data_IF_967505110606
#
_entry.id   IF_967505110606
#
_cell.length_a   1.000
_cell.length_b   1.000
_cell.length_c   1.000
_cell.angle_alpha   90.00
_cell.angle_beta   90.00
_cell.angle_gamma   90.00
#
_symmetry.space_group_name_H-M   'P 1'
#
loop_
_entity.id
_entity.type
_entity.pdbx_description
1 polymer ?
#
# COMPACT_ATOMS: atom_id res chain seq x y z
N UNK A 1 -13.24 -6.03 10.88
CA UNK A 1 -14.46 -5.88 11.15
C UNK A 1 -15.00 -7.43 12.13
N UNK A 2 -14.71 -8.40 11.10
CA UNK A 2 -15.41 -9.93 11.40
C UNK A 2 -14.51 -10.76 12.27
N UNK A 3 -13.22 -10.42 12.35
CA UNK A 3 -12.25 -11.29 12.97
C UNK A 3 -12.33 -11.94 14.51
N UNK A 4 -13.05 -11.57 14.81
CA UNK A 4 -13.58 -12.22 16.33
C UNK A 4 -14.83 -13.27 15.84
N UNK A 5 -15.27 -13.33 14.87
CA UNK A 5 -16.74 -14.25 13.95
C UNK A 5 -16.19 -15.71 13.36
N UNK A 6 -15.62 -16.19 14.37
CA UNK A 6 -15.03 -17.41 14.06
C UNK A 6 -15.89 -18.71 13.19
N UNK A 7 -17.06 -18.22 13.33
CA UNK A 7 -17.63 -19.32 12.41
C UNK A 7 -17.74 -18.91 11.01
N UNK A 8 -17.76 -17.30 10.66
CA UNK A 8 -18.21 -16.48 9.49
C UNK A 8 -16.33 -16.68 8.78
N UNK A 9 -15.12 -16.88 9.39
CA UNK A 9 -13.92 -16.73 9.22
C UNK A 9 -14.18 -18.37 8.60
N UNK A 10 -13.89 -19.55 9.18
CA UNK A 10 -14.33 -20.51 8.57
C UNK A 10 -14.65 -20.76 7.76
N UNK A 11 -16.35 -20.26 7.12
CA UNK A 11 -17.21 -20.27 6.00
C UNK A 11 -16.12 -19.82 5.10
N UNK A 12 -15.57 -18.39 5.07
CA UNK A 12 -14.77 -17.74 4.10
C UNK A 12 -13.38 -18.50 3.62
N UNK A 13 -12.26 -19.35 4.85
CA UNK A 13 -12.00 -20.52 4.52
C UNK A 13 -12.34 -21.46 4.05
N UNK A 14 -13.30 -22.17 4.16
CA UNK A 14 -13.88 -23.10 3.50
C UNK A 14 -14.18 -22.61 1.92
N UNK A 15 -14.67 -21.85 1.90
CA UNK A 15 -15.13 -21.02 0.41
C UNK A 15 -14.28 -20.66 -0.20
N UNK A 16 -13.05 -20.19 0.20
CA UNK A 16 -11.66 -19.90 -0.75
C UNK A 16 -11.02 -21.04 -1.06
N UNK A 17 -10.93 -22.45 -0.10
CA UNK A 17 -10.42 -23.75 -0.38
C UNK A 17 -10.89 -24.46 -1.53
N UNK A 18 -12.55 -24.31 -1.32
CA UNK A 18 -13.29 -25.10 -2.85
C UNK A 18 -12.91 -24.48 -3.97
N UNK A 19 -12.61 -22.92 -3.95
CA UNK A 19 -11.98 -22.78 -5.30
C UNK A 19 -11.13 -22.58 -6.00
N UNK A 20 -9.65 -22.65 -4.77
CA UNK A 20 -8.51 -23.47 -5.06
C UNK A 20 -8.20 -24.74 -5.52
N UNK A 21 -9.00 -26.04 -4.78
CA UNK A 21 -9.06 -27.33 -4.71
C UNK A 21 -9.08 -27.77 -6.32
N UNK A 22 -9.53 -26.47 -7.34
CA UNK A 22 -9.63 -27.39 -8.59
C UNK A 22 -8.02 -27.16 -9.38
N UNK A 23 -7.63 -26.45 -8.66
CA UNK A 23 -5.35 -26.38 -9.22
C UNK A 23 -5.03 -27.60 -8.70
N UNK A 24 -5.03 -28.98 -9.36
CA UNK A 24 -4.18 -29.78 -8.57
C UNK A 24 -2.77 -29.19 -9.17
N UNK A 25 -2.09 -30.08 -7.82
CA UNK A 25 -0.65 -29.42 -8.20
C UNK A 25 -0.32 -28.35 -7.91
N UNK A 26 0.21 -28.00 -6.64
CA UNK A 26 0.89 -26.55 -6.86
C UNK A 26 2.58 -26.80 -7.75
N UNK A 27 2.56 -26.96 -8.55
CA UNK A 27 3.94 -27.07 -9.65
C UNK A 27 3.72 -25.29 -9.99
N UNK A 28 5.23 -24.97 -9.72
CA UNK A 28 5.23 -23.66 -10.86
C UNK A 28 5.01 -23.88 -12.32
N UNK A 29 4.39 -22.48 -13.11
CA UNK A 29 4.36 -22.26 -13.98
C UNK A 29 5.41 -21.59 -14.88
N UNK A 30 6.00 -21.91 -16.27
CA UNK A 30 6.53 -20.75 -16.61
C UNK A 30 6.06 -20.43 -18.06
N UNK A 31 5.40 -19.52 -18.70
CA UNK A 31 4.39 -18.70 -19.73
C UNK A 31 5.83 -18.50 -20.84
N UNK A 32 5.05 -17.91 -21.47
CA UNK A 32 6.20 -17.15 -23.48
C UNK A 32 7.01 -16.32 -22.61
N UNK A 33 8.03 -16.16 -23.30
CA UNK A 33 8.98 -14.96 -23.33
C UNK A 33 9.40 -14.73 -21.79
N UNK A 34 9.08 -15.75 -20.86
CA UNK A 34 9.74 -15.34 -19.35
C UNK A 34 11.46 -15.59 -19.32
N UNK A 35 12.21 -14.71 -18.84
CA UNK A 35 13.66 -14.55 -18.64
C UNK A 35 13.67 -15.05 -17.14
N UNK A 36 14.69 -16.43 -16.94
CA UNK A 36 14.80 -16.29 -15.18
C UNK A 36 16.68 -16.50 -15.73
N UNK A 37 17.08 -16.19 -14.87
CA UNK A 37 18.75 -15.55 -14.96
C UNK A 37 19.31 -15.66 -13.55
N UNK A 38 19.89 -16.60 -12.74
CA UNK A 38 21.22 -16.32 -11.70
C UNK A 38 20.36 -16.73 -10.62
N UNK A 39 19.35 -16.67 -10.57
CA UNK A 39 18.30 -17.20 -9.56
C UNK A 39 18.56 -18.74 -8.36
N UNK A 40 19.29 -18.44 -6.82
CA UNK A 40 19.12 -19.31 -6.28
C UNK A 40 18.50 -20.70 -6.19
N UNK A 41 17.09 -19.85 -5.32
CA UNK A 41 15.61 -20.97 -5.22
C UNK A 41 14.53 -20.52 -5.97
N UNK A 42 13.94 -21.08 -6.71
CA UNK A 42 12.53 -21.07 -6.86
C UNK A 42 11.86 -22.11 -6.63
N UNK A 43 10.31 -21.95 -6.20
CA UNK A 43 9.70 -23.30 -5.91
C UNK A 43 8.15 -22.40 -5.52
N UNK A 44 7.28 -23.50 -6.76
CA UNK A 44 6.09 -23.33 -6.44
C UNK A 44 5.46 -21.94 -6.92
N UNK A 45 6.22 -21.41 -8.24
CA UNK A 45 5.90 -20.20 -8.20
C UNK A 45 5.27 -19.69 -10.23
N UNK A 46 4.33 -19.15 -10.45
CA UNK A 46 3.47 -18.88 -11.31
C UNK A 46 4.58 -17.90 -12.31
N UNK A 47 5.30 -17.87 -13.37
CA UNK A 47 5.44 -16.59 -14.26
C UNK A 47 4.37 -16.21 -15.38
N UNK A 48 3.83 -15.60 -15.50
CA UNK A 48 3.17 -15.07 -16.53
C UNK A 48 3.45 -14.26 -17.44
N UNK A 49 3.49 -14.21 -18.82
CA UNK A 49 3.99 -13.79 -20.09
C UNK A 49 5.09 -12.45 -19.58
N UNK A 50 5.98 -12.72 -20.21
CA UNK A 50 6.97 -11.25 -20.56
C UNK A 50 8.10 -11.36 -19.04
N UNK A 51 7.40 -11.80 -18.10
CA UNK A 51 8.33 -11.69 -16.63
C UNK A 51 9.55 -11.66 -16.83
N UNK A 52 10.54 -11.08 -15.83
CA UNK A 52 11.75 -11.52 -15.71
C UNK A 52 12.30 -11.70 -14.32
N UNK A 53 12.91 -12.52 -14.03
CA UNK A 53 13.55 -13.14 -12.77
C UNK A 53 15.05 -12.99 -12.59
N UNK A 54 15.62 -11.89 -12.51
CA UNK A 54 17.23 -11.71 -12.40
C UNK A 54 17.80 -11.98 -10.97
N UNK A 55 18.78 -12.43 -10.71
CA UNK A 55 19.26 -12.86 -9.54
C UNK A 55 18.80 -12.58 -8.17
N UNK A 56 17.35 -13.09 -8.18
CA UNK A 56 16.72 -13.44 -7.11
C UNK A 56 17.44 -14.62 -6.17
N UNK A 57 17.48 -14.64 -4.98
CA UNK A 57 17.69 -15.04 -3.75
C UNK A 57 16.25 -16.35 -3.75
N UNK A 58 15.37 -16.12 -3.13
CA UNK A 58 14.53 -17.20 -3.44
C UNK A 58 12.78 -16.44 -3.53
N UNK A 59 12.53 -16.95 -4.37
CA UNK A 59 11.01 -17.33 -4.46
C UNK A 59 9.95 -17.99 -4.38
N UNK A 60 9.34 -18.34 -3.68
CA UNK A 60 8.18 -19.14 -3.70
C UNK A 60 6.68 -19.20 -2.96
N UNK A 61 5.84 -19.69 -3.46
CA UNK A 61 4.35 -20.04 -3.06
C UNK A 61 4.18 -18.62 -3.88
N UNK A 62 3.84 -18.05 -4.87
CA UNK A 62 3.83 -16.98 -5.68
C UNK A 62 3.22 -16.91 -7.12
N UNK A 63 2.62 -15.66 -7.52
CA UNK A 63 2.70 -15.29 -8.84
C UNK A 63 3.23 -14.13 -9.21
N UNK A 64 3.61 -14.50 -10.60
CA UNK A 64 4.18 -13.02 -11.11
C UNK A 64 3.57 -12.49 -12.26
N UNK A 65 3.25 -11.88 -12.35
CA UNK A 65 2.38 -10.89 -13.38
C UNK A 65 3.14 -10.80 -15.09
N UNK A 66 1.97 -10.15 -15.35
CA UNK A 66 2.55 -10.51 -16.65
C UNK A 66 3.69 -8.59 -16.69
N UNK A 67 4.76 -8.60 -17.78
CA UNK A 67 5.88 -7.79 -17.76
C UNK A 67 6.23 -7.48 -16.37
N UNK A 68 6.44 -8.14 -15.18
CA UNK A 68 6.94 -8.00 -14.15
C UNK A 68 8.81 -8.08 -13.83
N UNK A 69 9.08 -7.40 -13.32
CA UNK A 69 10.80 -7.71 -12.99
C UNK A 69 11.19 -7.60 -11.77
N UNK A 70 12.32 -8.83 -11.36
CA UNK A 70 12.27 -9.02 -9.91
C UNK A 70 13.87 -9.15 -10.44
N UNK A 71 14.43 -8.17 -9.44
CA UNK A 71 16.03 -7.68 -9.84
C UNK A 71 16.81 -7.58 -8.62
N UNK A 72 17.78 -8.22 -8.60
CA UNK A 72 18.53 -8.21 -7.46
C UNK A 72 18.69 -8.33 -5.83
N UNK A 73 18.61 -9.53 -5.81
CA UNK A 73 18.42 -10.14 -4.24
C UNK A 73 17.15 -10.15 -3.29
N UNK A 74 16.12 -10.68 -4.41
CA UNK A 74 14.64 -10.38 -4.09
C UNK A 74 14.76 -11.56 -3.09
N UNK A 75 13.78 -11.94 -2.11
CA UNK A 75 13.26 -12.64 -1.26
C UNK A 75 11.74 -12.34 -1.50
N UNK A 76 11.00 -13.27 -1.71
CA UNK A 76 9.41 -13.21 -2.12
C UNK A 76 8.62 -14.46 -1.48
N UNK A 77 7.70 -14.60 -0.51
CA UNK A 77 7.59 -15.92 0.07
C UNK A 77 5.59 -15.46 -0.01
N UNK A 78 4.88 -16.35 -0.64
CA UNK A 78 3.63 -16.11 -0.36
C UNK A 78 2.99 -14.66 -0.98
N UNK A 79 2.95 -14.82 -2.51
CA UNK A 79 2.98 -13.13 -2.69
C UNK A 79 1.99 -13.17 -3.93
N UNK A 80 1.27 -12.01 -4.75
CA UNK A 80 0.83 -11.98 -5.72
C UNK A 80 0.68 -10.69 -6.37
N UNK A 81 1.21 -10.91 -7.32
CA UNK A 81 1.98 -9.39 -8.26
C UNK A 81 1.17 -9.04 -9.13
N UNK A 82 0.63 -8.13 -9.46
CA UNK A 82 0.13 -8.00 -10.94
C UNK A 82 0.75 -7.52 -11.82
N UNK A 83 -0.35 -7.00 -12.70
CA UNK A 83 0.70 -6.51 -14.04
C UNK A 83 2.11 -5.05 -14.11
N UNK A 84 3.19 -5.89 -14.71
CA UNK A 84 4.40 -4.50 -14.88
C UNK A 84 4.73 -4.59 -13.17
N UNK A 85 4.87 -5.38 -12.40
CA UNK A 85 5.22 -4.75 -10.97
C UNK A 85 6.93 -4.62 -10.44
N UNK A 86 7.30 -3.97 -10.75
CA UNK A 86 9.11 -3.73 -9.78
C UNK A 86 9.60 -3.95 -8.92
N UNK A 87 10.30 -5.64 -8.53
CA UNK A 87 10.74 -5.57 -6.99
C UNK A 87 12.17 -5.22 -7.74
N UNK A 88 12.66 -4.90 -6.63
CA UNK A 88 14.30 -3.76 -7.02
C UNK A 88 15.38 -3.86 -5.67
N UNK A 89 16.66 -4.50 -5.70
CA UNK A 89 17.45 -4.18 -4.92
C UNK A 89 17.22 -5.23 -3.89
N UNK A 90 16.94 -6.01 -3.31
CA UNK A 90 17.37 -6.94 -2.05
C UNK A 90 15.95 -6.61 -0.93
N UNK A 91 14.83 -6.27 -2.03
CA UNK A 91 13.23 -6.51 -0.98
C UNK A 91 13.05 -7.50 -0.50
N UNK A 92 12.28 -7.48 1.03
CA UNK A 92 12.10 -8.42 1.18
C UNK A 92 10.59 -8.66 1.31
N UNK A 93 9.62 -9.29 0.78
CA UNK A 93 8.10 -9.39 0.51
C UNK A 93 7.23 -11.05 1.06
N UNK A 94 6.95 -10.85 1.97
CA UNK A 94 5.66 -12.35 2.48
C UNK A 94 4.16 -11.98 2.45
N UNK A 95 3.49 -12.95 2.48
CA UNK A 95 2.14 -12.55 2.50
C UNK A 95 1.41 -11.85 2.30
N UNK A 96 1.85 -11.08 0.66
CA UNK A 96 1.13 -9.99 0.41
C UNK A 96 0.74 -9.97 -1.14
N UNK A 97 -0.06 -9.09 -1.35
CA UNK A 97 -0.81 -8.99 -2.50
C UNK A 97 -0.37 -7.17 -3.36
N UNK A 98 0.09 -7.23 -3.90
CA UNK A 98 1.10 -6.06 -4.89
C UNK A 98 0.31 -5.88 -6.29
N UNK A 99 -0.43 -4.58 -6.52
CA UNK A 99 -1.64 -4.35 -7.66
C UNK A 99 -0.46 -3.82 -8.17
N UNK A 100 -1.26 -3.78 -9.51
CA UNK A 100 -0.46 -3.15 -11.07
C UNK A 100 0.04 -1.90 -10.94
N UNK A 101 1.23 -2.18 -11.46
CA UNK A 101 1.77 -1.08 -12.25
C UNK A 101 2.71 -0.44 -10.72
N UNK A 102 3.08 -1.20 -9.85
CA UNK A 102 3.68 -0.81 -8.70
C UNK A 102 5.50 -1.03 -8.40
N UNK A 103 5.75 -0.47 -8.25
CA UNK A 103 7.57 -0.26 -7.65
C UNK A 103 7.64 -0.58 -6.50
N UNK A 104 8.45 -1.70 -5.87
CA UNK A 104 9.46 -1.86 -4.72
C UNK A 104 10.54 -2.42 -4.50
N UNK A 105 11.49 -1.38 -3.94
CA UNK A 105 12.89 -1.62 -3.58
C UNK A 105 13.50 -1.26 -2.35
N UNK A 106 14.82 -2.34 -2.05
CA UNK A 106 15.05 -1.89 -0.86
C UNK A 106 14.44 -1.79 0.48
N UNK A 107 13.72 -2.54 0.60
CA UNK A 107 12.16 -2.32 1.83
C UNK A 107 12.10 -3.82 2.26
N UNK A 108 11.08 -4.01 2.82
CA UNK A 108 10.20 -5.25 3.72
C UNK A 108 8.59 -4.59 3.36
N UNK A 109 7.80 -5.43 3.30
CA UNK A 109 6.56 -5.76 3.13
C UNK A 109 5.87 -7.05 3.54
N UNK A 110 5.05 -6.65 4.42
CA UNK A 110 4.54 -7.81 4.72
C UNK A 110 3.20 -7.90 5.03
N UNK A 111 2.35 -9.34 4.77
CA UNK A 111 1.01 -9.16 5.69
C UNK A 111 0.09 -7.95 5.04
N UNK A 112 0.57 -7.18 3.56
CA UNK A 112 -0.05 -6.69 3.25
C UNK A 112 -1.19 -6.78 2.06
N UNK A 113 -2.11 -5.90 1.33
CA UNK A 113 -2.61 -5.54 0.52
C UNK A 113 -2.27 -3.98 -0.26
N UNK A 114 -1.99 -4.44 -1.75
CA UNK A 114 -1.44 -2.94 -1.67
C UNK A 114 -1.74 -2.96 -3.18
N UNK A 115 -2.50 -1.59 -3.46
CA UNK A 115 -3.24 -1.49 -4.71
C UNK A 115 -2.71 -0.62 -5.73
N UNK A 116 -2.61 -0.29 -7.03
CA UNK A 116 -2.17 -0.37 -8.34
C UNK A 116 -1.14 0.94 -7.88
N UNK A 117 0.03 1.28 -8.68
CA UNK A 117 0.26 2.16 -8.83
C UNK A 117 1.05 3.22 -7.61
N UNK A 118 1.40 1.65 -6.34
CA UNK A 118 2.46 2.43 -5.33
C UNK A 118 3.23 2.30 -5.71
N UNK A 119 4.47 3.03 -5.03
CA UNK A 119 5.70 3.72 -5.34
C UNK A 119 6.29 3.53 -3.64
N UNK A 120 7.54 2.36 -3.91
CA UNK A 120 7.79 2.62 -2.53
C UNK A 120 9.52 1.81 -2.44
N UNK A 121 10.78 2.60 -3.35
CA UNK A 121 11.38 2.40 -3.78
C UNK A 121 12.89 3.24 -3.11
N UNK A 122 12.60 3.95 -2.56
CA UNK A 122 14.10 4.37 -1.33
C UNK A 122 14.32 3.58 0.11
N UNK A 123 15.41 3.69 0.50
CA UNK A 123 16.08 2.62 1.32
C UNK A 123 15.87 2.34 2.62
N UNK A 124 15.75 1.52 3.30
CA UNK A 124 14.97 1.39 4.55
C UNK A 124 13.17 1.93 5.05
N UNK A 125 12.77 1.77 4.33
CA UNK A 125 11.43 1.56 4.59
C UNK A 125 10.67 0.24 4.99
N UNK A 126 9.17 0.26 5.68
CA UNK A 126 8.99 -1.14 6.66
C UNK A 126 7.81 -0.86 6.13
N UNK A 127 6.61 -1.42 6.14
CA UNK A 127 4.97 -1.67 5.73
C UNK A 127 4.42 -3.03 6.06
N UNK A 128 4.10 -3.22 7.20
CA UNK A 128 3.52 -4.29 7.77
C UNK A 128 1.87 -4.23 8.18
N UNK A 129 1.04 -4.75 7.85
CA UNK A 129 -0.19 -5.36 7.69
C UNK A 129 -1.20 -4.71 7.31
N UNK A 130 -1.49 -3.92 6.49
CA UNK A 130 -1.36 -2.70 5.76
C UNK A 130 -2.52 -3.05 4.61
N UNK A 131 -3.34 -2.36 4.40
CA UNK A 131 -4.60 -2.31 3.12
C UNK A 131 -4.08 -0.37 2.87
N UNK A 132 -3.38 -0.77 1.88
CA UNK A 132 -2.80 0.90 1.02
C UNK A 132 -3.55 0.79 -0.38
N UNK A 133 -4.51 1.67 -0.06
CA UNK A 133 -4.70 1.91 -1.96
C UNK A 133 -3.90 2.81 -2.88
N UNK A 134 -4.54 2.98 -3.73
CA UNK A 134 -3.36 2.93 -4.96
C UNK A 134 -2.61 4.38 -5.19
N UNK A 135 -1.91 4.81 -6.11
CA UNK A 135 -1.05 5.91 -6.39
C UNK A 135 -0.38 6.48 -5.39
N UNK A 136 -0.41 5.58 -3.86
CA UNK A 136 0.49 5.78 -2.65
C UNK A 136 2.10 5.41 -3.20
N UNK A 137 2.86 6.81 -2.18
CA UNK A 137 4.79 6.89 -2.40
C UNK A 137 4.76 6.45 -0.72
N UNK A 138 5.66 6.02 -0.24
CA UNK A 138 6.12 5.85 1.09
C UNK A 138 7.65 5.82 0.90
N UNK A 139 8.16 6.98 1.10
CA UNK A 139 9.26 7.32 1.54
C UNK A 139 10.41 7.05 2.09
N UNK A 140 11.77 6.46 2.33
CA UNK A 140 12.65 6.67 2.66
C UNK A 140 12.79 6.26 4.24
N UNK A 141 13.06 5.73 5.42
CA UNK A 141 12.88 5.29 6.30
C UNK A 141 11.79 5.22 6.82
N UNK A 142 10.46 5.28 6.37
CA UNK A 142 9.12 5.35 6.78
C UNK A 142 9.09 3.33 7.56
N UNK A 143 8.05 3.55 8.61
CA UNK A 143 8.09 2.66 9.51
C UNK A 143 6.71 2.72 9.69
N UNK A 144 5.46 1.90 8.67
CA UNK A 144 4.10 1.91 8.84
C UNK A 144 3.91 0.45 9.07
N UNK A 145 2.60 0.48 9.93
CA UNK A 145 2.07 -0.90 10.52
C UNK A 145 2.66 -1.18 11.84
N UNK A 146 4.04 -0.64 12.44
CA UNK A 146 4.57 -1.06 13.31
C UNK A 146 3.81 -1.44 14.89
N UNK A 147 3.68 -2.32 15.24
CA UNK A 147 3.37 -2.36 17.11
C UNK A 147 4.50 -1.81 17.72
N UNK A 148 4.20 -0.87 18.41
CA UNK A 148 5.21 -0.56 19.45
C UNK A 148 5.05 -0.78 20.71
N UNK A 149 4.08 -0.86 20.71
CA UNK A 149 3.12 -1.59 22.47
C UNK A 149 2.70 -2.57 22.23
N UNK A 150 2.64 -3.46 22.74
CA UNK A 150 1.61 -4.96 23.03
C UNK A 150 0.16 -4.43 23.77
N UNK A 151 -0.41 -3.08 24.16
CA UNK A 151 -1.40 -2.68 24.97
C UNK A 151 -2.98 -3.07 23.76
N UNK A 152 -2.85 -3.38 22.88
CA UNK A 152 -3.89 -3.82 22.27
C UNK A 152 -3.68 -4.40 21.33
N UNK A 153 -5.19 -5.52 20.66
CA UNK A 153 -5.01 -6.42 19.39
C UNK A 153 -4.45 -5.44 18.50
N UNK A 154 -3.71 -6.23 17.90
CA UNK A 154 -3.36 -6.01 16.22
C UNK A 154 -4.12 -5.52 15.37
N UNK A 155 -4.55 -4.76 14.49
CA UNK A 155 -5.54 -4.15 13.17
C UNK A 155 -4.36 -3.82 12.71
N UNK A 156 -5.09 -3.82 11.15
CA UNK A 156 -4.42 -3.20 10.44
C UNK A 156 -4.44 -1.63 10.00
N UNK A 157 -3.28 -1.20 9.33
CA UNK A 157 -2.99 -0.07 8.87
C UNK A 157 -4.03 0.24 7.62
N UNK A 158 -5.01 1.23 7.50
CA UNK A 158 -5.79 1.42 6.24
C UNK A 158 -5.23 3.49 5.87
N UNK A 159 -5.22 2.99 4.63
CA UNK A 159 -4.58 4.05 3.93
C UNK A 159 -5.49 3.96 2.69
N UNK A 160 -5.94 5.52 2.45
CA UNK A 160 -6.81 6.13 1.31
C UNK A 160 -5.39 6.30 -0.06
N UNK A 161 -6.46 6.29 -0.98
CA UNK A 161 -5.79 6.23 -2.32
C UNK A 161 -4.52 7.87 -2.34
N UNK A 162 -3.44 7.89 -2.85
CA UNK A 162 -2.46 8.80 -2.80
C UNK A 162 -1.80 9.18 -1.23
N UNK A 163 -1.94 8.30 -0.30
CA UNK A 163 -1.46 8.22 1.06
C UNK A 163 0.13 8.67 0.78
N UNK A 164 1.00 9.48 1.82
CA UNK A 164 2.17 9.68 1.32
C UNK A 164 2.80 10.11 2.75
N UNK A 165 3.44 9.00 3.52
CA UNK A 165 4.15 9.49 4.33
C UNK A 165 5.57 10.03 4.41
N UNK A 166 5.88 11.39 4.47
CA UNK A 166 7.52 11.89 4.44
C UNK A 166 8.68 10.85 5.34
N UNK A 167 9.88 11.34 4.61
CA UNK A 167 10.87 10.81 4.96
C UNK A 167 10.67 10.32 6.74
N UNK A 168 10.72 9.20 6.78
CA UNK A 168 11.11 9.04 8.35
C UNK A 168 10.21 8.94 9.09
N UNK A 169 8.97 8.66 8.68
CA UNK A 169 7.90 8.67 9.24
C UNK A 169 7.35 7.64 9.74
N UNK A 170 6.72 7.54 11.54
CA UNK A 170 6.61 6.23 12.02
C UNK A 170 5.40 6.33 12.38
N UNK A 171 4.42 5.04 11.90
CA UNK A 171 2.97 4.83 12.28
C UNK A 171 2.88 4.08 12.72
N UNK A 172 1.92 3.67 13.64
CA UNK A 172 0.97 2.86 14.67
C UNK A 172 0.43 1.99 13.67
N UNK A 173 -0.08 0.83 13.80
CA UNK A 173 -1.36 0.02 13.56
C UNK A 173 -2.63 0.64 14.20
N UNK A 174 -3.60 0.14 13.38
CA UNK A 174 -4.98 0.72 13.51
C UNK A 174 -5.32 1.72 13.29
N UNK A 175 -4.17 2.55 12.52
CA UNK A 175 -4.29 3.97 11.85
C UNK A 175 -5.26 3.84 10.55
N UNK A 176 -5.00 5.15 10.26
CA UNK A 176 -6.11 5.58 9.24
C UNK A 176 -6.32 6.75 8.33
N UNK A 177 -6.37 6.94 7.60
CA UNK A 177 -5.69 7.92 6.75
C UNK A 177 -6.85 8.28 5.66
N UNK A 178 -7.38 8.89 5.62
CA UNK A 178 -8.38 9.15 3.95
C UNK A 178 -7.18 9.52 2.65
N UNK A 179 -8.37 9.74 1.98
CA UNK A 179 -7.36 9.77 0.29
C UNK A 179 -6.40 11.12 0.57
N UNK A 180 -5.19 11.27 -0.17
CA UNK A 180 -4.63 11.82 -0.53
C UNK A 180 -3.64 12.33 0.95
N UNK A 181 -3.96 11.92 1.75
CA UNK A 181 -2.90 12.50 3.15
C UNK A 181 -1.81 12.03 3.62
N UNK A 182 -0.92 13.62 2.94
CA UNK A 182 0.62 13.70 3.55
C UNK A 182 0.99 13.62 5.34
N UNK A 183 1.80 13.06 5.13
CA UNK A 183 2.66 13.38 6.79
C UNK A 183 3.77 13.82 6.63
N UNK A 184 3.79 14.75 7.65
CA UNK A 184 5.22 15.51 7.83
C UNK A 184 5.72 14.65 8.62
N UNK A 185 7.37 14.63 8.31
CA UNK A 185 8.34 13.81 8.98
C UNK A 185 7.94 14.07 10.66
N UNK A 186 7.67 12.99 11.33
CA UNK A 186 7.79 12.35 12.72
C UNK A 186 7.40 11.14 12.98
N UNK A 187 7.25 11.16 14.23
CA UNK A 187 7.05 9.97 14.98
C UNK A 187 5.63 10.26 15.53
N UNK A 188 4.38 9.04 15.11
CA UNK A 188 2.87 9.10 15.64
C UNK A 188 2.76 8.20 16.54
N UNK A 189 3.09 7.98 17.69
CA UNK A 189 2.78 6.70 18.51
C UNK A 189 1.73 6.69 18.89
N UNK A 190 0.69 7.46 18.34
CA UNK A 190 -0.81 7.04 18.89
C UNK A 190 -1.86 6.33 17.61
N UNK A 191 -2.62 5.90 17.46
CA UNK A 191 -3.40 5.28 16.62
C UNK A 191 -4.03 6.76 16.10
N UNK A 192 -3.89 6.66 14.54
CA UNK A 192 -4.73 7.90 14.27
C UNK A 192 -5.83 7.16 13.01
N UNK A 193 -6.43 8.60 13.19
CA UNK A 193 -8.04 8.18 12.60
C UNK A 193 -8.26 9.74 11.85
N UNK A 194 -7.20 9.73 10.37
CA UNK A 194 -7.44 11.00 10.06
C UNK A 194 -8.24 11.07 8.72
N UNK A 195 -9.89 11.75 8.52
CA UNK A 195 -10.94 11.46 8.13
C UNK A 195 -11.17 12.73 6.57
N UNK A 196 -9.82 13.55 6.70
CA UNK A 196 -10.33 14.95 6.03
C UNK A 196 -9.23 14.46 4.89
N UNK A 197 -9.64 14.32 3.48
CA UNK A 197 -8.76 13.70 2.47
C UNK A 197 -8.01 15.20 1.70
N UNK A 198 -6.72 14.99 1.39
CA UNK A 198 -5.71 16.16 1.18
C UNK A 198 -4.94 16.98 2.12
N UNK A 199 -5.14 16.70 3.17
CA UNK A 199 -4.62 16.98 4.06
C UNK A 199 -2.93 17.01 4.65
N UNK A 200 -2.39 17.73 4.99
CA UNK A 200 -1.36 17.35 5.72
C UNK A 200 -1.44 17.56 7.32
N UNK A 201 -0.98 16.45 7.87
CA UNK A 201 -1.08 15.62 9.01
C UNK A 201 0.75 16.08 9.72
N UNK A 202 0.70 16.50 10.77
CA UNK A 202 2.19 17.18 11.41
C UNK A 202 1.59 16.55 13.43
N UNK A 203 2.88 16.11 13.56
CA UNK A 203 3.05 16.05 14.80
C UNK A 203 3.83 16.97 15.21
N UNK A 204 3.47 17.77 16.16
CA UNK A 204 3.86 19.33 16.60
C UNK A 204 4.64 18.99 17.87
N UNK A 205 5.38 18.07 18.25
CA UNK A 205 6.02 18.24 19.19
C UNK A 205 6.32 18.59 20.20
N UNK A 206 6.73 20.33 19.98
CA UNK A 206 6.99 20.99 21.12
C UNK A 206 5.89 21.91 21.41
N UNK A 207 4.38 21.37 20.89
CA UNK A 207 3.48 22.18 21.55
C UNK A 207 2.08 21.15 22.09
N UNK A 208 3.30 19.55 21.85
CA UNK A 208 2.63 18.62 21.96
C UNK A 208 1.19 18.60 21.49
N UNK A 209 0.78 18.30 20.72
CA UNK A 209 -0.72 18.32 19.89
C UNK A 209 -0.40 17.72 18.20
N UNK A 210 -1.60 16.95 17.76
CA UNK A 210 -1.41 16.87 16.34
C UNK A 210 -1.82 17.93 15.51
N UNK A 211 -1.52 18.71 14.72
CA UNK A 211 -1.89 19.90 13.49
C UNK A 211 -2.53 18.83 12.28
N UNK A 212 -3.64 19.14 12.01
CA UNK A 212 -4.33 18.59 10.69
C UNK A 212 -4.71 19.51 9.49
N UNK A 213 -3.82 20.11 8.68
CA UNK A 213 -4.27 21.43 8.14
C UNK A 213 -5.26 20.42 6.82
N UNK A 214 -6.55 20.63 6.78
CA UNK A 214 -7.45 19.99 5.80
C UNK A 214 -7.52 20.90 4.25
N UNK A 215 -7.56 19.98 3.02
CA UNK A 215 -7.67 20.80 2.18
C UNK A 215 -5.88 21.38 1.44
N UNK A 216 -4.95 21.00 2.55
CA UNK A 216 -3.59 21.13 1.83
C UNK A 216 -3.12 21.44 0.66
N UNK A 217 -3.18 19.95 -0.26
CA UNK A 217 -2.72 20.03 -1.43
C UNK A 217 -3.41 20.97 -2.43
N UNK A 218 -4.79 21.40 -1.72
CA UNK A 218 -5.72 22.23 -2.89
C UNK A 218 -5.14 23.76 -2.95
N UNK A 219 -4.92 24.11 -1.26
CA UNK A 219 -3.83 25.43 -1.27
C UNK A 219 -2.89 25.57 -1.27
N UNK A 220 -2.01 24.83 -0.92
CA UNK A 220 -0.85 25.12 -0.97
C UNK A 220 0.55 23.81 -2.12
N UNK A 221 -0.20 23.41 -2.57
CA UNK A 221 0.28 22.02 -3.29
C UNK A 221 -0.11 21.89 -4.42
N UNK A 222 -1.22 22.22 -5.06
CA UNK A 222 -1.70 22.21 -6.26
C UNK A 222 -1.09 21.31 -7.49
N UNK A 223 0.38 22.11 -7.77
CA UNK A 223 1.10 22.08 -8.65
C UNK A 223 1.61 20.38 -8.67
N UNK A 224 1.83 19.87 -7.19
CA UNK A 224 2.08 18.58 -7.13
C UNK A 224 1.27 17.88 -7.58
N UNK A 225 -0.44 17.61 -7.15
CA UNK A 225 -1.14 17.53 -7.53
C UNK A 225 -1.18 17.02 -8.63
N UNK A 226 -1.51 18.57 -9.67
CA UNK A 226 -1.49 18.03 -10.94
C UNK A 226 -0.42 17.07 -11.31
N UNK A 227 0.79 17.30 -11.10
CA UNK A 227 1.84 16.50 -11.81
C UNK A 227 1.91 15.18 -11.60
N UNK A 228 1.71 14.83 -10.41
CA UNK A 228 1.05 13.22 -10.04
C UNK A 228 0.39 12.49 -11.21
N UNK A 229 -1.21 13.23 -10.62
CA UNK A 229 -2.40 12.87 -11.23
C UNK A 229 -1.41 12.44 -13.40
N UNK A 230 -0.76 13.39 -13.95
CA UNK A 230 -0.09 13.26 -14.97
C UNK A 230 0.87 12.10 -14.80
N UNK A 231 1.57 12.34 -14.16
CA UNK A 231 2.32 11.73 -14.09
C UNK A 231 2.10 9.71 -14.09
N UNK A 232 0.86 9.92 -13.06
CA UNK A 232 0.63 8.62 -12.77
C UNK A 232 -0.16 7.74 -14.35
N UNK A 233 -0.85 8.25 -15.06
CA UNK A 233 -1.61 8.29 -16.50
C UNK A 233 -0.24 7.93 -17.06
N UNK A 234 0.69 8.93 -17.15
CA UNK A 234 1.39 8.53 -18.26
C UNK A 234 3.12 7.32 -18.12
N UNK A 235 2.57 6.89 -16.63
CA UNK A 235 3.76 5.82 -16.64
C UNK A 235 2.54 4.44 -16.49
N UNK A 236 1.48 4.63 -16.68
CA UNK A 236 1.23 3.68 -16.94
C UNK A 236 1.40 2.31 -18.59
N UNK A 237 1.67 1.41 -17.88
CA UNK A 237 3.03 0.44 -18.84
C UNK A 237 1.85 -0.67 -18.74
N UNK A 238 0.64 -0.81 -18.57
CA UNK A 238 0.15 -2.47 -18.21
C UNK A 238 -0.71 -2.39 -19.63
N UNK A 239 -0.43 -3.72 -20.14
CA UNK A 239 -0.97 -4.10 -21.33
C UNK A 239 -2.39 -4.72 -21.64
N UNK A 240 -2.60 -5.31 -20.70
CA UNK A 240 -3.86 -6.10 -20.15
C UNK A 240 -5.18 -4.92 -19.56
N UNK A 241 -4.52 -4.18 -18.34
CA UNK A 241 -5.10 -3.26 -18.05
C UNK A 241 -6.36 -3.95 -17.30
N UNK A 242 -6.46 -5.41 -16.48
CA UNK A 242 -7.92 -5.99 -15.92
C UNK A 242 -8.14 -5.09 -14.73
N UNK A 243 -7.05 -4.60 -14.25
CA UNK A 243 -7.82 -3.62 -13.03
C UNK A 243 -7.98 -2.15 -13.69
N UNK A 244 -8.99 -1.48 -13.34
CA UNK A 244 -9.72 0.09 -13.21
C UNK A 244 -8.71 0.66 -12.19
N UNK A 245 -7.79 1.43 -12.47
CA UNK A 245 -6.91 2.67 -11.95
C UNK A 245 -7.43 4.08 -12.10
N UNK A 246 -7.81 4.40 -11.19
CA UNK A 246 -8.14 6.31 -11.34
C UNK A 246 -7.60 6.98 -11.00
N UNK A 247 -7.22 7.88 -11.94
CA UNK A 247 -5.90 8.64 -12.04
C UNK A 247 -6.35 10.37 -11.30
N UNK A 248 -7.90 10.40 -11.69
CA UNK A 248 -8.22 11.79 -11.27
C UNK A 248 -8.31 11.63 -9.69
N UNK A 249 -7.89 13.37 -9.51
CA UNK A 249 -8.09 13.54 -8.09
C UNK A 249 -8.88 13.90 -7.60
N UNK A 250 -10.27 14.43 -7.93
CA UNK A 250 -11.75 14.41 -7.81
C UNK A 250 -11.98 12.82 -8.44
N UNK A 251 -12.62 11.83 -7.70
CA UNK A 251 -13.42 10.74 -7.71
C UNK A 251 -14.65 9.98 -6.73
N UNK A 252 -15.19 8.98 -7.15
CA UNK A 252 -16.11 9.17 -6.23
C UNK A 252 -15.74 8.54 -4.67
N UNK A 253 -14.15 8.05 -4.46
CA UNK A 253 -13.71 7.97 -3.18
C UNK A 253 -13.67 9.26 -2.61
N UNK A 254 -12.42 10.32 -3.46
CA UNK A 254 -12.36 11.54 -2.99
C UNK A 254 -13.78 12.34 -2.48
N UNK A 255 -14.53 12.23 -3.39
CA UNK A 255 -15.79 13.15 -3.69
C UNK A 255 -16.47 12.60 -2.49
N UNK A 256 -16.93 11.56 -1.60
CA UNK A 256 -17.36 11.62 -0.64
C UNK A 256 -16.56 11.81 0.22
N UNK A 257 -15.38 11.38 0.35
CA UNK A 257 -14.78 12.06 1.55
C UNK A 257 -14.31 13.48 2.13
N UNK A 258 -14.74 13.85 0.95
CA UNK A 258 -14.61 15.99 0.98
C UNK A 258 -16.06 16.19 1.33
N UNK A 259 -17.08 15.19 1.12
CA UNK A 259 -18.48 15.83 1.59
C UNK A 259 -18.36 15.35 2.96
N UNK A 260 -18.09 14.11 3.42
CA UNK A 260 -18.08 13.76 4.94
C UNK A 260 -16.83 14.66 5.53
N UNK A 261 -15.56 15.42 4.80
CA UNK A 261 -14.74 16.42 5.95
C UNK A 261 -15.65 17.76 5.55
N UNK A 262 -16.17 18.03 5.01
CA UNK A 262 -16.91 19.27 5.14
C UNK A 262 -17.96 19.74 6.52
N UNK A 263 -18.56 18.05 6.08
CA UNK A 263 -19.74 17.81 7.42
C UNK A 263 -19.34 18.00 8.80
N UNK A 264 -17.92 17.28 9.12
CA UNK A 264 -17.18 17.26 10.50
C UNK A 264 -16.32 18.66 11.00
N UNK A 265 -15.75 19.27 9.87
CA UNK A 265 -15.00 20.85 9.93
C UNK A 265 -16.02 21.69 10.65
N UNK A 266 -17.71 21.63 10.17
CA UNK A 266 -18.87 22.04 10.53
C UNK A 266 -18.79 21.70 11.98
N UNK A 267 -19.38 20.49 12.34
CA UNK A 267 -19.35 19.77 13.99
C UNK A 267 -17.87 20.13 14.78
N UNK A 268 -16.83 20.19 14.33
CA UNK A 268 -15.92 20.56 15.16
C UNK A 268 -15.66 22.26 15.42
N UNK A 269 -16.37 22.83 14.27
CA UNK A 269 -16.38 24.29 14.63
C UNK A 269 -17.63 24.51 15.64
N UNK A 270 -18.37 24.10 15.42
CA UNK A 270 -19.14 24.52 16.76
C UNK A 270 -19.08 24.16 17.90
N UNK A 271 -18.36 22.56 17.82
CA UNK A 271 -18.27 22.15 18.98
C UNK A 271 -17.01 23.32 20.03
N UNK A 272 -16.04 23.53 19.02
CA UNK A 272 -14.63 24.30 19.27
C UNK A 272 -15.58 25.84 20.23
N UNK A 273 -16.52 26.47 19.21
CA UNK A 273 -17.22 27.55 19.71
C UNK A 273 -17.91 27.81 20.79
N UNK A 274 -18.70 26.32 21.20
CA UNK A 274 -19.21 26.59 22.23
C UNK A 274 -18.42 26.02 23.89
N UNK A 275 -16.95 25.60 23.64
CA UNK A 275 -16.07 25.56 24.81
C UNK A 275 -15.05 25.92 24.64
N UNK A 276 -14.78 27.38 24.28
CA UNK A 276 -14.29 28.23 24.23
C UNK A 276 -15.02 29.51 25.36
#
# INVERSE_FOLDING_TARGET
RFRGETTMMKKLEEMTLRHLDTAEGCMGRVYDDVIIKNCNMICNVAFLQGSVAEQCIALSDGVVGIDCHLEHGIIAERFLLGEHVKLEFGLRLNDSVVGDNSTLARCEVGNSIIFPAHEQHHNNSFLIAALVMGQSNVAAGGTLGSNHNSRTADNELSCGRGFWPGLCVSVKHSSRFASNCLLAKADYPNELNITLPFALVNNNVAKNRLEVMPAYWWMYNMYAMDRNSKKFAKRDKRKVKAQHVEFDNLAPDTAEEIIIGGDLLHIWTEESYREG
#
